data_IF_662906628124
#
_entry.id   IF_662906628124
#
_cell.length_a   1.000
_cell.length_b   1.000
_cell.length_c   1.000
_cell.angle_alpha   90.00
_cell.angle_beta   90.00
_cell.angle_gamma   90.00
#
_symmetry.space_group_name_H-M   'P 1'
#
loop_
_entity.id
_entity.type
_entity.pdbx_description
1 polymer ?
#
# COMPACT_ATOMS: atom_id res chain seq x y z
N UNK A 1 -23.01 12.21 -10.39
CA UNK A 1 -23.26 11.11 -10.87
C UNK A 1 -21.44 10.27 -11.30
N UNK A 2 -21.41 8.65 -11.87
CA UNK A 2 -20.13 8.54 -12.49
C UNK A 2 -19.86 9.13 -13.65
N UNK A 3 -21.01 9.72 -14.46
CA UNK A 3 -20.88 9.76 -16.03
C UNK A 3 -20.68 11.26 -16.12
N UNK A 4 -20.02 12.12 -15.07
CA UNK A 4 -19.33 13.80 -14.71
C UNK A 4 -18.68 13.44 -15.61
N UNK A 5 -18.17 14.13 -16.84
CA UNK A 5 -17.35 14.30 -18.22
C UNK A 5 -15.99 14.89 -17.26
N UNK A 6 -14.46 14.70 -17.24
CA UNK A 6 -14.07 15.30 -17.01
C UNK A 6 -13.36 16.56 -17.15
N UNK A 7 -14.28 17.47 -17.25
CA UNK A 7 -13.98 19.36 -18.24
C UNK A 7 -14.39 19.80 -17.35
N UNK A 8 -13.77 20.03 -16.36
CA UNK A 8 -13.65 21.25 -15.25
C UNK A 8 -12.11 21.07 -14.83
N UNK A 9 -11.10 20.35 -15.00
CA UNK A 9 -9.57 20.74 -14.85
C UNK A 9 -9.25 21.88 -16.16
N UNK A 10 -8.16 22.49 -15.05
CA UNK A 10 -7.23 23.54 -16.84
C UNK A 10 -6.28 22.55 -17.45
N UNK A 11 -6.81 22.54 -18.60
CA UNK A 11 -6.69 21.86 -19.47
C UNK A 11 -5.47 22.10 -20.30
N UNK A 12 -4.21 22.86 -19.52
CA UNK A 12 -3.33 23.11 -20.09
C UNK A 12 -2.33 22.48 -20.34
N UNK A 13 -2.17 21.79 -19.82
CA UNK A 13 -0.24 20.74 -19.49
C UNK A 13 -0.42 19.32 -19.47
N UNK A 14 -1.80 18.33 -19.63
CA UNK A 14 -2.26 17.35 -19.61
C UNK A 14 -2.59 16.63 -20.73
N UNK A 15 -2.02 15.55 -21.55
CA UNK A 15 -2.30 15.08 -23.06
C UNK A 15 -3.06 13.70 -22.94
N UNK A 16 -3.83 13.41 -21.51
CA UNK A 16 -4.41 12.18 -21.31
C UNK A 16 -4.71 11.91 -20.10
N UNK A 17 -6.15 11.47 -20.31
CA UNK A 17 -6.58 11.13 -18.39
C UNK A 17 -6.78 9.64 -18.87
N UNK A 18 -6.59 8.68 -17.80
CA UNK A 18 -6.73 7.27 -17.96
C UNK A 18 -7.67 7.03 -16.34
N UNK A 19 -8.52 6.13 -17.13
CA UNK A 19 -9.47 5.36 -15.37
C UNK A 19 -8.80 3.84 -15.20
N UNK A 20 -8.43 3.69 -13.83
CA UNK A 20 -8.00 2.30 -13.29
C UNK A 20 -9.35 2.49 -12.12
N UNK A 21 -9.86 0.92 -12.29
CA UNK A 21 -10.55 0.35 -11.25
C UNK A 21 -10.05 0.42 -10.15
N UNK A 22 -10.58 -0.13 -8.59
CA UNK A 22 -9.91 -0.27 -7.86
C UNK A 22 -9.46 -1.33 -7.33
N UNK A 23 -9.94 -2.67 -8.02
CA UNK A 23 -9.04 -3.95 -8.23
C UNK A 23 -7.84 -4.19 -8.98
N UNK A 24 -8.07 -3.67 -9.87
CA UNK A 24 -6.60 -3.33 -10.60
C UNK A 24 -5.31 -2.74 -10.08
N UNK A 25 -5.75 -1.50 -8.84
CA UNK A 25 -4.84 -0.81 -8.96
C UNK A 25 -4.38 -1.47 -7.57
N UNK A 26 -5.30 -1.84 -6.83
CA UNK A 26 -5.18 -3.11 -5.37
C UNK A 26 -4.23 -4.12 -6.64
N UNK A 27 -4.30 -5.06 -7.16
CA UNK A 27 -3.60 -5.90 -8.26
C UNK A 27 -2.19 -6.08 -8.13
N UNK A 28 -1.35 -4.05 -8.72
CA UNK A 28 -0.58 -3.82 -8.89
C UNK A 28 -0.22 -3.56 -8.22
N UNK A 29 -0.68 -3.02 -6.49
CA UNK A 29 0.56 -2.70 -5.14
C UNK A 29 0.70 -4.30 -4.88
N UNK A 30 -0.07 -4.60 -5.21
CA UNK A 30 0.43 -6.28 -4.58
C UNK A 30 1.42 -7.00 -5.57
N UNK A 31 1.77 -6.87 -6.61
CA UNK A 31 2.79 -7.30 -7.70
C UNK A 31 3.98 -6.36 -7.44
N UNK A 32 3.81 -4.97 -7.06
CA UNK A 32 4.94 -4.25 -6.59
C UNK A 32 5.44 -4.54 -5.33
N UNK A 33 4.44 -5.00 -4.46
CA UNK A 33 5.54 -5.13 -3.15
C UNK A 33 6.27 -6.42 -3.58
N UNK A 34 5.76 -6.94 -4.54
CA UNK A 34 6.01 -9.19 -4.44
C UNK A 34 7.42 -9.00 -5.43
N UNK A 35 7.37 -8.12 -6.42
CA UNK A 35 8.50 -8.48 -7.42
C UNK A 35 9.37 -7.20 -7.01
N UNK A 36 9.03 -6.18 -6.39
CA UNK A 36 10.12 -4.98 -6.25
C UNK A 36 10.34 -4.86 -4.90
N UNK A 37 9.40 -5.34 -3.59
CA UNK A 37 9.74 -4.79 -2.82
C UNK A 37 9.10 -3.92 -2.05
N UNK A 38 8.20 -2.95 -3.00
CA UNK A 38 8.05 -1.49 -2.82
C UNK A 38 6.69 -1.59 -2.37
N UNK A 39 6.71 -1.13 -0.94
CA UNK A 39 5.39 -0.99 -0.09
C UNK A 39 4.45 0.34 -0.64
N UNK A 40 3.73 0.22 -1.88
CA UNK A 40 3.27 1.59 -2.10
C UNK A 40 1.95 1.78 -1.56
N UNK A 41 1.13 2.72 -1.93
CA UNK A 41 -0.17 2.89 -1.50
C UNK A 41 -1.26 2.79 -2.71
N UNK A 42 -2.57 2.54 -2.42
CA UNK A 42 -3.63 2.33 -3.85
C UNK A 42 -3.26 3.57 -5.27
N UNK A 43 -3.26 4.35 -4.30
CA UNK A 43 -3.43 5.63 -5.52
C UNK A 43 -1.90 5.35 -6.52
N UNK A 44 -0.78 5.18 -5.81
CA UNK A 44 0.28 4.52 -6.80
C UNK A 44 0.60 3.43 -7.82
N UNK A 45 -0.76 2.77 -6.61
CA UNK A 45 -0.91 1.18 -8.12
C UNK A 45 -1.82 1.74 -8.74
N UNK A 46 -2.71 2.50 -8.87
CA UNK A 46 -3.12 3.22 -10.28
C UNK A 46 -2.39 4.03 -11.01
N UNK A 47 -1.33 4.92 -10.70
CA UNK A 47 -0.40 5.47 -11.51
C UNK A 47 0.41 4.94 -12.27
N UNK A 48 0.75 3.54 -11.46
CA UNK A 48 1.72 2.46 -12.32
C UNK A 48 1.03 1.72 -12.67
N UNK A 49 -0.29 1.45 -12.93
CA UNK A 49 -0.94 0.69 -14.15
C UNK A 49 -1.22 1.53 -15.38
N UNK A 50 -1.13 2.54 -15.22
CA UNK A 50 -1.32 3.66 -16.07
C UNK A 50 -0.14 3.69 -16.69
N UNK A 51 1.24 4.13 -15.99
CA UNK A 51 2.61 4.09 -16.67
C UNK A 51 3.00 2.51 -17.09
N UNK A 52 2.50 1.50 -16.75
CA UNK A 52 2.86 0.17 -17.73
C UNK A 52 2.22 0.33 -18.90
N UNK A 53 0.63 0.68 -19.09
CA UNK A 53 -0.14 0.04 -20.03
C UNK A 53 0.39 1.17 -21.15
N UNK A 54 1.13 2.86 -20.57
CA UNK A 54 1.78 3.59 -21.73
C UNK A 54 3.20 2.76 -22.15
N UNK A 55 3.80 2.75 -21.07
CA UNK A 55 5.24 1.86 -21.31
C UNK A 55 5.31 0.17 -22.40
N UNK A 56 3.66 -0.21 -22.07
CA UNK A 56 3.69 -1.28 -23.17
C UNK A 56 3.11 -0.78 -24.92
N UNK A 57 3.33 0.92 -25.09
CA UNK A 57 2.89 1.06 -26.29
C UNK A 57 4.27 1.16 -27.19
N UNK A 58 4.07 0.84 -28.61
CA UNK A 58 5.53 1.15 -29.33
C UNK A 58 5.95 2.49 -29.20
N UNK A 59 5.56 3.30 -29.20
CA UNK A 59 5.75 4.76 -29.54
C UNK A 59 6.77 4.87 -27.51
N UNK A 60 5.99 3.99 -26.93
CA UNK A 60 7.34 4.50 -26.09
C UNK A 60 8.47 3.73 -25.51
N UNK A 61 8.71 2.94 -26.80
CA UNK A 61 10.05 2.16 -26.90
C UNK A 61 11.58 3.38 -26.93
N UNK A 62 11.73 3.09 -25.51
CA UNK A 62 13.35 3.82 -25.48
C UNK A 62 12.71 5.02 -23.98
N UNK A 63 11.76 5.25 -24.34
CA UNK A 63 11.42 6.56 -23.47
C UNK A 63 11.90 6.49 -22.35
N UNK A 64 11.49 7.16 -21.43
CA UNK A 64 12.08 7.64 -19.56
C UNK A 64 10.41 7.74 -19.27
N UNK A 65 9.52 6.78 -18.16
CA UNK A 65 8.40 7.31 -17.96
C UNK A 65 8.65 7.81 -16.72
N UNK A 66 8.01 8.65 -16.24
CA UNK A 66 8.43 9.47 -14.55
C UNK A 66 6.90 9.27 -14.09
N UNK A 67 6.70 8.18 -12.77
CA UNK A 67 5.42 7.93 -11.94
C UNK A 67 5.53 8.81 -10.77
N UNK A 68 4.77 9.10 -10.15
CA UNK A 68 5.22 9.65 -8.67
C UNK A 68 4.01 8.81 -7.80
N UNK A 69 5.04 8.39 -6.43
CA UNK A 69 4.40 7.44 -5.49
C UNK A 69 4.04 8.21 -4.47
N UNK A 70 2.38 8.86 -4.28
CA UNK A 70 2.51 10.00 -2.59
C UNK A 70 2.62 9.35 -1.49
N UNK A 71 2.19 8.25 -1.17
CA UNK A 71 2.24 7.40 -0.27
C UNK A 71 3.00 5.92 -0.05
N UNK A 72 3.36 5.64 1.19
CA UNK A 72 3.62 4.40 1.74
C UNK A 72 2.74 3.63 2.01
N UNK A 73 2.37 2.25 1.52
CA UNK A 73 1.35 1.31 1.96
C UNK A 73 1.04 1.26 3.37
N UNK A 74 1.94 1.05 4.26
CA UNK A 74 1.69 1.27 5.60
C UNK A 74 0.66 1.69 6.45
N UNK A 75 0.52 2.79 5.68
CA UNK A 75 -0.92 3.81 6.39
C UNK A 75 -2.16 2.95 5.92
N UNK A 76 -2.29 1.87 4.76
CA UNK A 76 -3.33 1.36 4.48
C UNK A 76 -3.63 0.23 5.25
N UNK A 77 -2.67 -0.40 6.54
CA UNK A 77 -3.51 -1.46 6.91
C UNK A 77 -4.62 -1.36 7.47
N UNK A 78 -5.70 -0.75 7.85
CA UNK A 78 -6.78 -0.98 7.80
C UNK A 78 -7.67 -0.97 7.27
N UNK A 79 -7.41 -0.94 6.16
CA UNK A 79 -8.19 -1.08 4.80
C UNK A 79 -8.25 -2.21 4.03
N UNK A 80 -9.45 -2.14 2.65
CA UNK A 80 -9.31 -3.71 1.92
C UNK A 80 -8.04 -4.06 1.80
N UNK A 81 -7.20 -2.99 1.11
CA UNK A 81 -5.75 -3.73 0.57
C UNK A 81 -5.18 -5.05 0.92
N UNK A 82 -5.28 -5.13 2.55
CA UNK A 82 -4.62 -5.96 3.11
C UNK A 82 -5.30 -7.19 3.46
N UNK A 83 -6.69 -7.53 3.36
CA UNK A 83 -7.46 -8.33 3.90
C UNK A 83 -7.29 -10.24 3.50
N UNK A 84 -6.93 -9.79 2.34
CA UNK A 84 -6.30 -11.59 1.69
C UNK A 84 -5.20 -12.08 2.36
N UNK A 85 -4.10 -10.87 2.91
CA UNK A 85 -3.02 -11.42 3.85
C UNK A 85 -3.84 -11.59 5.20
N UNK A 86 -3.98 -9.98 5.67
CA UNK A 86 -4.61 -10.28 7.21
C UNK A 86 -5.58 -11.83 7.22
N UNK A 87 -6.20 -12.46 6.18
CA UNK A 87 -6.92 -13.51 6.59
C UNK A 87 -5.92 -14.61 6.21
N UNK A 88 -5.11 -14.89 5.64
CA UNK A 88 -3.81 -15.64 5.70
C UNK A 88 -3.47 -15.35 6.87
N UNK A 89 -2.58 -14.53 7.56
CA UNK A 89 -2.20 -14.98 8.49
C UNK A 89 -2.87 -15.03 9.88
N UNK A 90 -4.10 -14.61 9.72
CA UNK A 90 -4.88 -15.38 11.22
C UNK A 90 -4.98 -16.51 10.90
N UNK A 91 -4.89 -17.43 10.14
CA UNK A 91 -4.75 -18.73 9.55
C UNK A 91 -3.67 -19.14 10.22
N UNK A 92 -2.69 -18.74 9.86
CA UNK A 92 -0.79 -19.17 9.94
C UNK A 92 -0.39 -19.03 11.43
N UNK A 93 -1.06 -17.91 11.64
CA UNK A 93 -0.07 -17.29 13.02
C UNK A 93 -0.90 -18.33 14.19
N UNK A 94 -0.04 -18.20 15.00
CA UNK A 94 -0.93 -18.81 16.55
C UNK A 94 -1.86 -17.82 16.47
N UNK A 95 -3.31 -17.86 17.57
CA UNK A 95 -3.57 -16.94 18.31
C UNK A 95 -3.08 -16.36 19.17
N UNK A 96 -2.76 -14.62 19.30
CA UNK A 96 -2.11 -13.96 19.92
C UNK A 96 -2.99 -14.60 21.63
N UNK A 97 -1.64 -14.48 22.61
CA UNK A 97 -2.32 -15.23 23.72
C UNK A 97 -2.23 -13.93 24.48
N UNK A 98 -4.52 -13.74 24.14
CA UNK A 98 -4.67 -13.03 25.13
C UNK A 98 -4.78 -13.45 26.57
N UNK A 99 -3.66 -12.81 27.57
CA UNK A 99 -3.82 -13.14 28.80
C UNK A 99 -5.85 -12.91 29.41
N UNK A 100 -6.32 -13.83 30.02
CA UNK A 100 -7.95 -13.34 29.93
C UNK A 100 -7.36 -12.39 31.65
N UNK A 101 -6.36 -12.15 32.22
CA UNK A 101 -5.64 -11.65 33.55
C UNK A 101 -5.44 -10.03 32.70
N UNK A 102 -5.71 -8.85 33.03
CA UNK A 102 -4.92 -8.02 32.59
C UNK A 102 -3.44 -8.17 33.55
N UNK A 103 -2.20 -8.09 32.91
CA UNK A 103 -1.11 -8.12 33.88
C UNK A 103 -0.81 -6.70 33.67
N UNK A 104 0.16 -6.42 34.60
CA UNK A 104 0.13 -4.75 35.04
C UNK A 104 1.49 -4.76 33.96
N UNK A 105 1.37 -3.60 33.16
CA UNK A 105 2.08 -3.33 32.04
C UNK A 105 3.40 -3.22 32.79
N UNK A 106 4.46 -4.14 32.48
CA UNK A 106 5.73 -4.15 32.61
C UNK A 106 6.48 -3.24 32.42
N UNK A 107 6.54 -1.52 33.05
CA UNK A 107 6.95 -0.50 32.64
C UNK A 107 9.00 -1.09 32.89
N UNK A 108 9.17 -1.36 32.41
CA UNK A 108 11.31 -1.74 32.26
C UNK A 108 11.40 -0.31 32.94
N UNK A 109 12.09 0.02 33.72
CA UNK A 109 13.03 1.12 34.44
C UNK A 109 14.45 0.60 33.80
N UNK A 110 15.44 1.46 34.07
CA UNK A 110 16.56 0.55 33.86
C UNK A 110 17.09 0.64 35.50
N UNK A 111 16.51 1.21 36.42
CA UNK A 111 16.93 0.70 37.87
C UNK A 111 16.42 -0.68 38.34
N UNK A 112 15.10 -1.41 37.46
CA UNK A 112 14.97 -2.60 38.13
C UNK A 112 16.27 -3.85 38.02
N UNK A 113 17.19 -3.73 36.78
CA UNK A 113 18.57 -4.45 37.01
C UNK A 113 19.09 -5.02 38.21
N UNK A 114 19.08 -3.70 39.10
CA UNK A 114 19.98 -3.24 39.44
C UNK A 114 19.90 -4.70 41.27
N UNK A 115 18.10 -4.69 40.83
CA UNK A 115 17.68 -5.20 42.04
C UNK A 115 17.80 -7.36 41.68
N UNK A 116 18.11 -7.39 40.57
CA UNK A 116 17.95 -8.89 40.36
C UNK A 116 19.82 -9.23 40.39
N UNK A 117 21.00 -8.65 40.76
CA UNK A 117 21.87 -8.87 40.83
C UNK A 117 22.84 -9.09 42.49
N UNK A 118 21.63 -9.04 43.39
CA UNK A 118 21.97 -9.36 44.83
C UNK A 118 21.21 -10.53 45.21
#
# INVERSE_FOLDING_TARGET
EPDGAFDEAPRGVVDEWAHVDTPSAMQTVHRMCQLEGMMIGPSAGASLKVAFDIAARPEAAGKTIVVVIPSHALRYTKTPLWDELMAECARALPAIPVSAEEKPLLLWNSSDELVAAQ
#
